data_IF_532056131578
#
_entry.id   IF_532056131578
#
_cell.length_a   1.000
_cell.length_b   1.000
_cell.length_c   1.000
_cell.angle_alpha   90.00
_cell.angle_beta   90.00
_cell.angle_gamma   90.00
#
_symmetry.space_group_name_H-M   'P 1'
#
loop_
_entity.id
_entity.type
_entity.pdbx_description
1 polymer ?
#
# COMPACT_ATOMS: atom_id res chain seq x y z
N UNK A 1 -33.97 9.67 -34.76
CA UNK A 1 -32.65 9.11 -34.21
C UNK A 1 -31.88 9.53 -33.15
N UNK A 2 -31.64 9.26 -31.96
CA UNK A 2 -30.82 9.47 -30.74
C UNK A 2 -30.27 8.21 -30.10
N UNK A 3 -28.87 7.79 -30.51
CA UNK A 3 -28.49 7.49 -30.03
C UNK A 3 -27.19 7.61 -30.24
N UNK A 4 -26.34 8.04 -29.16
CA UNK A 4 -24.86 8.79 -29.19
C UNK A 4 -24.72 9.64 -28.49
N UNK A 5 -24.93 9.83 -27.29
CA UNK A 5 -24.42 10.56 -26.02
C UNK A 5 -24.15 9.87 -24.64
N UNK A 6 -24.11 8.79 -24.47
CA UNK A 6 -23.69 8.72 -23.21
C UNK A 6 -22.21 7.72 -23.05
N UNK A 7 -21.39 7.23 -23.61
CA UNK A 7 -20.23 6.88 -23.66
C UNK A 7 -18.71 7.61 -23.10
N UNK A 8 -19.20 8.97 -23.48
CA UNK A 8 -17.96 10.08 -22.93
C UNK A 8 -17.80 10.09 -20.98
N UNK A 9 -18.76 9.66 -20.57
CA UNK A 9 -18.75 10.22 -19.35
C UNK A 9 -18.19 9.52 -18.31
N UNK A 10 -18.11 7.94 -18.68
CA UNK A 10 -17.86 6.88 -17.87
C UNK A 10 -16.47 6.56 -17.95
N UNK A 11 -15.34 7.20 -19.29
CA UNK A 11 -13.82 7.35 -19.10
C UNK A 11 -13.22 8.04 -18.31
N UNK A 12 -13.84 9.42 -18.37
CA UNK A 12 -13.94 10.63 -17.28
C UNK A 12 -13.74 10.45 -15.89
N UNK A 13 -14.51 9.58 -15.11
CA UNK A 13 -14.94 9.27 -14.00
C UNK A 13 -13.84 8.22 -13.67
N UNK A 14 -13.94 7.34 -14.36
CA UNK A 14 -11.96 6.27 -14.42
C UNK A 14 -11.05 6.62 -14.00
N UNK A 15 -10.57 7.83 -15.40
CA UNK A 15 -9.98 8.51 -15.16
C UNK A 15 -9.15 9.30 -13.78
N UNK A 16 -10.59 10.32 -13.35
CA UNK A 16 -10.29 11.19 -12.30
C UNK A 16 -10.21 10.35 -10.86
N UNK A 17 -10.89 9.11 -11.04
CA UNK A 17 -11.03 8.27 -9.67
C UNK A 17 -9.38 7.72 -9.86
N UNK A 18 -8.37 7.13 -11.23
CA UNK A 18 -7.10 6.73 -11.06
C UNK A 18 -5.74 7.58 -10.32
N UNK A 19 -6.47 8.95 -10.56
CA UNK A 19 -6.05 10.09 -10.54
C UNK A 19 -5.95 10.12 -8.85
N UNK A 20 -7.09 10.11 -8.40
CA UNK A 20 -7.21 10.26 -6.84
C UNK A 20 -6.50 9.28 -6.28
N UNK A 21 -6.41 8.02 -6.58
CA UNK A 21 -5.85 7.09 -5.91
C UNK A 21 -4.01 7.18 -5.88
N UNK A 22 -3.83 7.77 -7.02
CA UNK A 22 -2.46 8.16 -6.80
C UNK A 22 -1.83 8.99 -5.86
N UNK A 23 -2.96 10.00 -5.78
CA UNK A 23 -2.85 11.36 -4.98
C UNK A 23 -3.05 10.89 -3.85
N UNK A 24 -3.94 10.04 -3.54
CA UNK A 24 -3.77 9.10 -1.87
C UNK A 24 -2.64 8.18 -1.46
N UNK A 25 -2.05 7.54 -2.50
CA UNK A 25 -0.89 7.03 -2.17
C UNK A 25 0.11 7.85 -2.16
N UNK A 26 0.21 8.98 -2.69
CA UNK A 26 1.10 10.05 -2.91
C UNK A 26 1.43 10.60 -1.13
N UNK A 27 0.28 10.93 -0.84
CA UNK A 27 0.03 11.94 0.80
C UNK A 27 0.04 10.35 1.92
N UNK A 28 -0.07 9.32 1.91
CA UNK A 28 0.68 7.81 2.30
C UNK A 28 1.60 8.06 2.40
N UNK A 29 2.57 8.31 1.21
CA UNK A 29 4.10 8.23 1.07
C UNK A 29 4.29 9.83 2.24
N UNK A 30 3.85 10.67 1.83
CA UNK A 30 4.20 11.57 2.37
C UNK A 30 4.19 11.91 4.41
N UNK A 31 2.75 10.86 4.40
CA UNK A 31 2.37 10.63 5.80
C UNK A 31 3.85 9.41 6.98
N UNK A 32 3.68 9.05 5.93
CA UNK A 32 4.82 7.50 6.52
C UNK A 32 6.23 8.45 6.68
N UNK A 33 6.85 9.24 5.42
CA UNK A 33 8.58 9.52 5.59
C UNK A 33 7.93 10.78 6.78
N UNK A 34 6.92 11.46 7.36
CA UNK A 34 6.87 12.41 8.02
C UNK A 34 6.78 12.32 9.43
N UNK A 35 6.73 10.58 9.78
CA UNK A 35 6.91 9.84 11.18
C UNK A 35 4.74 10.27 11.54
N UNK A 36 4.03 10.78 10.44
CA UNK A 36 2.66 11.02 10.91
C UNK A 36 1.82 9.60 11.76
N UNK A 37 1.27 9.87 13.13
CA UNK A 37 0.19 9.41 13.32
C UNK A 37 -1.07 8.98 12.47
N UNK A 38 -1.14 9.52 11.26
CA UNK A 38 -2.57 9.56 10.04
C UNK A 38 -2.42 8.10 9.19
N UNK A 39 -1.48 7.87 8.96
CA UNK A 39 -1.10 6.79 8.24
C UNK A 39 -1.85 5.61 8.86
N UNK A 40 -2.13 5.39 10.18
CA UNK A 40 -2.76 4.07 11.19
C UNK A 40 -4.76 4.04 10.40
N UNK A 41 -4.67 5.33 10.33
CA UNK A 41 -6.25 6.27 9.66
C UNK A 41 -6.47 5.95 8.38
N UNK A 42 -4.99 5.69 7.72
CA UNK A 42 -5.41 5.36 5.97
C UNK A 42 -5.73 3.83 5.56
N UNK A 43 -5.79 3.08 7.23
CA UNK A 43 -6.08 1.87 6.78
C UNK A 43 -7.89 1.43 6.90
N UNK A 44 -8.14 0.20 6.21
CA UNK A 44 -9.73 -0.24 6.98
C UNK A 44 -9.34 -0.79 7.71
N UNK A 45 -10.68 -0.79 8.71
CA UNK A 45 -10.44 -1.71 9.96
C UNK A 45 -9.98 -3.80 9.46
N UNK A 46 -10.38 -3.80 8.57
CA UNK A 46 -10.30 -4.92 7.80
C UNK A 46 -9.44 -5.48 7.07
N UNK A 47 -8.64 -4.39 6.80
CA UNK A 47 -7.36 -4.33 5.75
C UNK A 47 -6.75 -5.99 5.56
N UNK A 48 -6.46 -6.32 4.29
CA UNK A 48 -5.51 -7.47 4.15
C UNK A 48 -4.21 -6.69 4.29
N UNK A 49 -3.38 -7.54 4.84
CA UNK A 49 -2.06 -7.32 4.97
C UNK A 49 -1.23 -8.11 5.07
N UNK A 50 -0.37 -8.17 3.88
CA UNK A 50 0.62 -9.52 3.62
C UNK A 50 1.81 -8.70 3.61
N UNK A 51 2.74 -9.80 4.13
CA UNK A 51 4.29 -9.50 4.37
C UNK A 51 4.83 -10.77 3.31
N UNK A 52 5.56 -10.31 2.21
CA UNK A 52 6.28 -11.44 1.40
C UNK A 52 7.75 -11.29 1.64
N UNK A 53 8.19 -12.23 2.33
CA UNK A 53 9.40 -12.53 2.50
C UNK A 53 9.98 -13.05 1.88
N UNK A 54 11.33 -12.23 1.38
CA UNK A 54 12.28 -13.02 0.57
C UNK A 54 13.16 -13.79 1.11
N UNK A 55 13.12 -15.30 0.88
CA UNK A 55 14.49 -15.90 1.51
C UNK A 55 15.68 -16.09 0.84
N UNK A 56 16.80 -16.24 1.29
CA UNK A 56 18.09 -16.07 0.48
C UNK A 56 18.36 -16.91 -0.59
N UNK A 57 17.57 -17.94 -0.92
CA UNK A 57 17.19 -18.63 -1.95
C UNK A 57 16.61 -17.85 -2.99
N UNK A 58 15.89 -16.84 -2.74
CA UNK A 58 15.00 -15.89 -3.93
C UNK A 58 13.61 -16.50 -3.67
N UNK A 59 13.13 -17.49 -2.61
CA UNK A 59 11.61 -18.01 -2.58
C UNK A 59 10.73 -17.11 -1.67
N UNK A 60 9.69 -17.12 -2.56
CA UNK A 60 8.88 -16.01 -1.80
C UNK A 60 7.66 -16.32 -1.12
N UNK A 61 7.64 -15.98 0.71
CA UNK A 61 6.79 -16.42 1.57
C UNK A 61 5.59 -15.48 1.71
N UNK A 62 4.37 -15.80 1.99
CA UNK A 62 3.42 -14.89 2.26
C UNK A 62 3.32 -15.23 3.59
N UNK A 63 3.30 -14.05 4.71
CA UNK A 63 2.52 -14.21 5.74
C UNK A 63 1.50 -13.12 5.75
N UNK A 64 0.21 -13.59 6.23
CA UNK A 64 -1.16 -12.79 6.52
C UNK A 64 -0.80 -12.15 7.94
N UNK A 65 -1.26 -11.00 8.21
CA UNK A 65 -1.32 -9.89 9.15
C UNK A 65 -2.72 -9.86 9.40
N UNK A 66 -3.42 -9.72 11.14
CA UNK A 66 -4.67 -8.55 11.36
C UNK A 66 -3.99 -7.52 10.87
N UNK A 67 -5.14 -6.46 10.85
CA UNK A 67 -5.33 -4.67 10.45
C UNK A 67 -4.66 -4.22 11.78
N UNK A 68 -5.26 -5.07 13.17
CA UNK A 68 -5.25 -4.28 14.20
C UNK A 68 -3.78 -4.36 14.92
N UNK A 69 -3.62 -5.77 14.79
CA UNK A 69 -2.06 -5.98 14.98
C UNK A 69 -1.01 -5.66 14.03
N UNK A 70 -0.96 -5.31 12.44
CA UNK A 70 -0.49 -4.21 12.02
C UNK A 70 -0.22 -2.75 12.28
N UNK A 71 -1.11 -2.41 13.03
CA UNK A 71 -1.48 -1.39 12.85
C UNK A 71 -0.77 -0.55 14.21
N UNK A 72 -1.09 -1.63 15.44
CA UNK A 72 -0.37 -1.51 16.69
C UNK A 72 1.45 -1.54 16.62
N UNK A 73 1.87 -2.53 15.86
CA UNK A 73 3.44 -2.39 15.26
C UNK A 73 3.76 -1.76 14.78
N UNK A 74 3.13 -0.74 13.89
CA UNK A 74 3.38 -0.03 12.40
C UNK A 74 3.88 1.78 13.69
N UNK A 75 2.77 1.80 14.65
CA UNK A 75 2.90 2.82 15.89
C UNK A 75 4.48 2.58 16.50
N UNK A 76 4.40 1.67 17.13
CA UNK A 76 5.58 1.30 17.54
C UNK A 76 6.94 0.93 16.99
N UNK A 77 7.00 0.37 15.94
CA UNK A 77 7.75 0.96 14.67
C UNK A 77 8.27 2.51 14.41
N UNK A 78 7.22 3.13 14.62
CA UNK A 78 7.65 4.51 14.19
C UNK A 78 8.44 5.27 15.31
N UNK A 79 7.91 5.26 16.29
CA UNK A 79 9.18 5.91 16.66
C UNK A 79 10.58 5.55 16.35
N UNK A 80 11.05 4.05 16.60
CA UNK A 80 12.26 3.87 16.41
C UNK A 80 12.68 4.02 15.00
N UNK A 81 11.78 4.50 14.02
CA UNK A 81 12.05 4.95 12.18
C UNK A 81 12.43 6.66 12.58
N UNK A 82 11.60 7.13 13.17
CA UNK A 82 12.08 8.12 13.32
C UNK A 82 13.35 9.13 14.38
N UNK A 83 13.84 8.18 15.07
CA UNK A 83 15.14 8.38 15.52
C UNK A 83 16.04 7.88 15.11
N UNK A 84 16.10 7.13 14.03
CA UNK A 84 17.06 6.59 12.93
C UNK A 84 16.93 7.42 11.66
N UNK A 85 15.82 8.41 12.11
CA UNK A 85 15.26 8.98 10.05
C UNK A 85 15.44 8.03 9.66
N UNK A 86 14.64 6.85 9.29
CA UNK A 86 14.18 5.94 8.31
C UNK A 86 12.71 6.57 7.47
N UNK A 87 13.34 6.37 6.67
CA UNK A 87 12.33 6.62 5.22
C UNK A 87 12.40 5.67 4.37
N UNK A 88 11.12 5.76 3.46
CA UNK A 88 10.99 4.75 2.16
C UNK A 88 10.98 5.61 1.01
N UNK A 89 11.71 5.57 0.25
CA UNK A 89 11.11 6.27 -1.26
C UNK A 89 10.73 4.78 -2.22
N UNK A 90 9.58 5.51 -3.09
CA UNK A 90 9.20 4.82 -3.84
C UNK A 90 9.13 5.42 -5.40
N UNK A 91 9.58 3.84 -6.23
CA UNK A 91 9.55 4.53 -7.47
C UNK A 91 8.35 3.49 -8.32
N UNK A 92 8.80 3.73 -9.76
CA UNK A 92 7.96 3.10 -10.71
C UNK A 92 6.59 2.77 -10.56
N UNK A 93 6.21 3.79 -9.47
CA UNK A 93 4.51 3.79 -8.83
C UNK A 93 3.60 3.60 -10.74
N UNK A 94 2.92 2.85 -10.26
CA UNK A 94 1.51 2.47 -11.29
C UNK A 94 0.59 2.44 -10.84
N UNK A 95 -0.77 2.58 -11.69
CA UNK A 95 -1.90 2.60 -10.59
C UNK A 95 -2.90 1.70 -11.91
N UNK A 96 -3.61 0.96 -11.37
CA UNK A 96 -4.79 0.10 -12.39
C UNK A 96 -5.91 0.11 -11.81
N UNK A 97 -7.14 0.07 -12.29
CA UNK A 97 -8.39 -0.41 -11.86
C UNK A 97 -8.47 -1.84 -11.63
N UNK A 98 -9.11 -2.24 -10.61
CA UNK A 98 -9.49 -3.40 -10.23
C UNK A 98 -11.23 -3.92 -10.61
N UNK A 99 -11.26 -2.66 -10.96
CA UNK A 99 -13.29 -2.74 -11.20
C UNK A 99 -13.79 -2.46 -9.55
N UNK A 100 -15.20 -1.93 -9.45
CA UNK A 100 -15.77 -1.70 -8.34
C UNK A 100 -15.15 -0.55 -7.52
N UNK A 101 -14.64 0.30 -8.08
CA UNK A 101 -14.23 1.32 -7.47
C UNK A 101 -12.90 1.24 -6.86
N UNK A 102 -11.96 0.15 -7.02
CA UNK A 102 -10.76 -0.24 -6.39
C UNK A 102 -9.62 0.05 -7.45
N UNK A 103 -8.41 0.33 -6.83
CA UNK A 103 -7.31 0.72 -7.87
C UNK A 103 -6.58 0.24 -7.08
N UNK A 104 -5.42 -0.86 -8.00
CA UNK A 104 -4.06 -1.39 -7.25
C UNK A 104 -2.78 -0.39 -8.05
N UNK A 105 -2.53 -0.02 -6.62
CA UNK A 105 -1.07 0.65 -6.79
C UNK A 105 0.33 -0.07 -6.69
N UNK A 106 1.01 0.12 -7.70
CA UNK A 106 2.47 -0.72 -7.17
C UNK A 106 3.23 0.17 -7.58
N UNK A 107 4.46 -0.25 -6.76
CA UNK A 107 5.71 0.33 -6.53
C UNK A 107 7.13 -0.34 -6.42
N UNK A 108 7.75 0.21 -6.57
CA UNK A 108 9.62 -0.17 -5.72
C UNK A 108 9.37 0.40 -4.66
N UNK A 109 9.65 -0.05 -3.73
CA UNK A 109 10.28 0.63 -2.47
C UNK A 109 11.46 0.32 -1.96
N UNK A 110 12.27 1.27 -1.47
CA UNK A 110 13.47 1.26 -1.36
C UNK A 110 13.58 1.88 0.26
N UNK A 111 14.24 1.06 1.28
CA UNK A 111 14.45 1.62 2.60
C UNK A 111 15.27 2.45 2.51
N UNK A 112 15.73 3.51 3.44
CA UNK A 112 16.53 4.25 3.68
C UNK A 112 18.14 3.85 3.73
N UNK A 113 19.39 3.77 3.56
CA UNK A 113 20.37 3.50 3.49
C UNK A 113 21.00 1.55 2.73
N UNK A 114 19.57 1.36 1.71
CA UNK A 114 19.81 0.13 1.01
C UNK A 114 20.01 0.41 -0.43
N UNK A 115 20.61 -0.26 -0.91
CA UNK A 115 20.70 -0.58 -2.61
C UNK A 115 19.85 -1.48 -3.35
N UNK A 116 19.18 -1.92 -2.81
CA UNK A 116 18.06 -2.82 -2.89
C UNK A 116 16.52 -1.98 -3.13
N UNK A 117 15.60 -2.67 -4.02
CA UNK A 117 14.16 -2.34 -4.17
C UNK A 117 13.44 -3.31 -3.60
N UNK A 118 12.18 -3.48 -3.12
CA UNK A 118 11.33 -4.47 -2.74
C UNK A 118 10.30 -3.89 -3.82
N UNK A 119 9.44 -5.24 -4.32
CA UNK A 119 8.07 -5.28 -4.58
C UNK A 119 7.26 -4.43 -3.27
N UNK A 120 6.04 -3.99 -3.52
CA UNK A 120 4.84 -3.56 -2.84
C UNK A 120 3.67 -3.18 -4.03
N UNK A 121 2.48 -3.55 -3.20
CA UNK A 121 1.19 -2.80 -3.64
C UNK A 121 0.70 -2.62 -2.96
N UNK A 122 -0.45 -1.52 -2.69
CA UNK A 122 -1.70 -1.29 -1.91
C UNK A 122 -2.99 -1.57 -3.12
N UNK A 123 -3.76 -1.84 -2.59
CA UNK A 123 -5.35 -1.54 -3.28
C UNK A 123 -5.86 -0.79 -2.33
N UNK A 124 -6.31 0.17 -2.80
CA UNK A 124 -7.05 1.72 -2.73
C UNK A 124 -8.47 1.32 -2.87
N UNK A 125 -9.61 2.18 -2.00
CA UNK A 125 -11.20 1.97 -2.55
C UNK A 125 -11.71 3.02 -1.21
N UNK A 126 -12.88 3.70 -2.13
CA UNK A 126 -13.55 4.63 -1.31
C UNK A 126 -14.39 3.75 -0.61
N UNK A 127 -14.50 4.05 0.86
CA UNK A 127 -15.24 2.94 1.95
C UNK A 127 -15.85 4.59 2.43
N UNK A 128 -17.65 4.68 2.35
CA UNK A 128 -18.10 5.76 2.87
C UNK A 128 -17.37 7.02 2.53
N UNK A 129 -17.10 7.09 1.08
CA UNK A 129 -16.76 8.22 0.63
C UNK A 129 -15.31 8.51 0.83
N UNK A 130 -14.50 7.66 1.92
CA UNK A 130 -13.11 8.09 2.25
C UNK A 130 -12.39 7.08 1.49
N UNK A 131 -11.51 7.67 0.87
CA UNK A 131 -10.05 6.76 0.14
C UNK A 131 -9.51 6.04 1.66
N UNK A 132 -9.56 4.50 1.60
CA UNK A 132 -9.04 3.75 2.42
C UNK A 132 -7.72 2.65 1.80
N UNK A 133 -6.70 2.00 2.36
CA UNK A 133 -6.17 0.97 1.60
C UNK A 133 -6.79 -0.54 2.38
N UNK A 134 -7.59 -1.14 1.45
CA UNK A 134 -8.12 -2.70 1.39
C UNK A 134 -6.77 -3.48 1.61
N UNK A 135 -6.05 -3.23 1.12
CA UNK A 135 -4.99 -4.42 0.80
C UNK A 135 -3.63 -3.87 0.69
N UNK A 136 -2.77 -4.56 1.78
CA UNK A 136 -1.25 -4.14 1.64
C UNK A 136 -0.40 -5.14 1.13
N UNK A 137 0.74 -5.42 0.27
CA UNK A 137 1.27 -6.20 0.36
C UNK A 137 2.77 -5.55 0.11
N UNK A 138 3.38 -5.72 1.00
CA UNK A 138 5.10 -5.32 1.27
C UNK A 138 5.89 -6.24 0.83
N UNK A 139 7.21 -6.59 -0.19
CA UNK A 139 8.14 -7.29 0.32
C UNK A 139 9.48 -6.76 1.38
N UNK A 140 9.80 -7.61 1.84
CA UNK A 140 11.05 -7.78 2.94
C UNK A 140 11.86 -8.67 3.07
N UNK A 141 13.31 -8.46 3.58
CA UNK A 141 14.14 -9.48 3.68
C UNK A 141 14.15 -9.91 5.20
N UNK A 142 13.37 -9.66 5.65
CA UNK A 142 13.38 -9.76 7.38
C UNK A 142 12.78 -10.97 7.85
N UNK A 143 13.86 -12.21 8.00
CA UNK A 143 13.24 -13.25 7.84
C UNK A 143 12.81 -14.18 9.15
N UNK A 144 12.54 -12.85 10.36
CA UNK A 144 12.16 -12.85 11.27
C UNK A 144 10.38 -12.92 11.29
N UNK A 145 9.87 -12.94 10.02
CA UNK A 145 8.62 -12.80 9.84
C UNK A 145 7.89 -14.16 9.67
N UNK A 146 8.97 -15.07 9.20
CA UNK A 146 8.43 -16.91 8.65
C UNK A 146 7.90 -17.13 10.07
N UNK A 147 8.48 -16.99 11.19
CA UNK A 147 7.50 -17.52 12.25
C UNK A 147 6.03 -17.17 12.29
N UNK A 148 5.67 -16.59 11.82
CA UNK A 148 4.48 -16.31 11.93
C UNK A 148 3.64 -16.62 10.25
N UNK A 149 4.51 -17.28 9.59
CA UNK A 149 3.76 -17.84 8.16
C UNK A 149 2.71 -19.24 8.58
N UNK A 150 1.97 -19.40 7.72
CA UNK A 150 0.43 -20.62 8.14
C UNK A 150 1.61 -21.58 7.28
N UNK A 151 1.46 -22.46 8.20
CA UNK A 151 2.08 -24.26 7.81
C UNK A 151 1.40 -24.44 7.05
#
# INVERSE_FOLDING_TARGET
>A
MIFGLFLCAGLKAFADDAQDALKFFNSYVAAANSYSPTVATMYSPNAKIIRQVIKPNGELVNVDTDTATYIKQMKLGQAGAKLRGYKNNYTNVTVASMGNGAYKVSSLRQPSGENYKLKTYMIVKKVNGKWLITEEMMQTKVQTFLKYAKK
#
